data_IF_226685223026
#
_entry.id   IF_226685223026
#
_cell.length_a   1.000
_cell.length_b   1.000
_cell.length_c   1.000
_cell.angle_alpha   90.00
_cell.angle_beta   90.00
_cell.angle_gamma   90.00
#
_symmetry.space_group_name_H-M   'P 1'
#
loop_
_entity.id
_entity.type
_entity.pdbx_description
1 polymer ?
#
# COMPACT_ATOMS: atom_id res chain seq x y z
N UNK A 1 -15.91 -1.17 -29.53
CA UNK A 1 -14.86 -0.52 -29.22
C UNK A 1 -13.93 -1.24 -28.05
N UNK A 2 -12.58 -1.26 -28.35
CA UNK A 2 -11.39 -2.05 -27.58
C UNK A 2 -11.06 -0.57 -26.72
N UNK A 3 -11.44 -0.98 -25.40
CA UNK A 3 -11.20 -0.03 -24.15
C UNK A 3 -9.07 0.08 -24.07
N UNK A 4 -8.86 1.12 -23.93
CA UNK A 4 -8.11 1.73 -24.50
C UNK A 4 -6.99 1.81 -22.61
N UNK A 5 -6.16 0.65 -22.84
CA UNK A 5 -5.05 0.37 -21.69
C UNK A 5 -4.60 1.03 -21.03
N UNK A 6 -5.23 1.68 -19.59
CA UNK A 6 -4.64 3.43 -18.97
C UNK A 6 -2.79 2.56 -18.55
N UNK A 7 -2.52 3.67 -18.93
CA UNK A 7 -0.68 3.40 -18.82
C UNK A 7 -0.17 3.65 -17.31
N UNK A 8 -1.13 4.22 -16.22
CA UNK A 8 -0.73 3.87 -15.00
C UNK A 8 -2.25 3.56 -14.04
N UNK A 9 -2.03 3.53 -12.80
CA UNK A 9 -3.00 3.73 -12.04
C UNK A 9 -2.42 3.31 -10.74
N UNK A 10 -3.50 3.13 -9.50
CA UNK A 10 -3.34 3.56 -8.24
C UNK A 10 -2.81 2.62 -7.74
N UNK A 11 -1.72 2.41 -6.51
CA UNK A 11 -1.66 1.39 -5.56
C UNK A 11 -1.70 1.53 -4.47
N UNK A 12 -2.22 1.32 -3.36
CA UNK A 12 -1.69 1.23 -2.28
C UNK A 12 -0.91 0.71 -1.50
N UNK A 13 0.18 1.71 -0.80
CA UNK A 13 0.90 0.79 -0.37
C UNK A 13 1.21 1.24 1.35
N UNK A 14 2.40 0.47 1.85
CA UNK A 14 2.91 0.96 3.03
C UNK A 14 4.40 0.54 3.39
N UNK A 15 4.48 1.38 3.58
CA UNK A 15 6.25 2.31 3.88
C UNK A 15 6.26 2.32 5.44
N UNK A 16 7.44 1.65 5.87
CA UNK A 16 8.15 2.02 7.01
C UNK A 16 9.43 2.47 6.79
N UNK A 17 9.83 3.50 7.57
CA UNK A 17 11.05 4.53 7.29
C UNK A 17 11.35 4.35 8.35
N UNK A 18 12.77 4.41 8.22
CA UNK A 18 14.20 4.08 9.05
C UNK A 18 13.82 4.79 10.64
N UNK A 19 12.85 6.02 10.30
CA UNK A 19 13.00 7.06 11.40
C UNK A 19 11.87 6.42 12.32
N UNK A 20 11.18 5.50 11.95
CA UNK A 20 9.92 4.38 12.35
C UNK A 20 8.66 4.93 12.23
N UNK A 21 8.45 6.02 11.37
CA UNK A 21 7.19 6.67 10.71
C UNK A 21 6.84 5.53 9.62
N UNK A 22 5.62 4.86 10.04
CA UNK A 22 4.95 4.05 8.74
C UNK A 22 3.92 5.25 8.20
N UNK A 23 4.22 5.06 6.57
CA UNK A 23 3.47 5.82 5.50
C UNK A 23 2.51 4.90 4.98
N UNK A 24 1.83 5.41 4.69
CA UNK A 24 0.47 4.60 3.90
C UNK A 24 -0.32 5.58 2.97
N UNK A 25 -0.07 5.32 1.55
CA UNK A 25 -0.34 6.18 0.92
C UNK A 25 -0.83 5.43 -0.71
N UNK A 26 -1.66 6.06 -1.66
CA UNK A 26 -2.30 6.00 -3.26
C UNK A 26 -0.76 6.39 -3.70
N UNK A 27 0.10 5.49 -4.36
CA UNK A 27 1.29 5.80 -5.21
C UNK A 27 0.36 5.49 -6.76
N UNK A 28 0.74 6.17 -7.50
CA UNK A 28 0.89 5.95 -9.06
C UNK A 28 2.07 4.89 -9.36
N UNK A 29 1.48 3.88 -10.56
CA UNK A 29 2.48 2.84 -10.74
C UNK A 29 1.87 2.96 -12.23
N UNK A 30 2.81 2.67 -12.69
CA UNK A 30 2.84 1.95 -14.33
C UNK A 30 2.44 0.74 -14.27
N UNK A 31 1.18 0.41 -15.48
CA UNK A 31 0.61 -0.62 -16.17
C UNK A 31 1.39 -1.00 -16.67
N UNK A 32 1.83 -2.53 -17.16
CA UNK A 32 2.86 -2.94 -18.43
C UNK A 32 1.58 -3.62 -18.89
N UNK A 33 2.21 -3.99 -20.19
CA UNK A 33 1.27 -4.55 -21.22
C UNK A 33 1.51 -6.11 -20.62
N UNK A 34 0.31 -7.08 -20.43
CA UNK A 34 0.46 -8.52 -20.52
C UNK A 34 1.57 -9.08 -21.26
N UNK A 35 2.16 -10.31 -20.49
CA UNK A 35 2.95 -10.88 -21.66
C UNK A 35 1.92 -11.54 -22.38
N UNK A 36 2.48 -13.45 -22.85
CA UNK A 36 1.50 -14.06 -23.57
C UNK A 36 0.11 -14.77 -22.87
N UNK A 37 1.12 -15.25 -21.70
CA UNK A 37 0.54 -15.77 -20.71
C UNK A 37 -0.25 -15.12 -19.17
N UNK A 38 -0.16 -13.85 -19.42
CA UNK A 38 -0.94 -13.08 -18.43
C UNK A 38 -2.20 -11.79 -19.03
N UNK A 39 -2.52 -11.69 -17.89
CA UNK A 39 -3.83 -11.17 -18.59
C UNK A 39 -3.89 -9.92 -17.41
N UNK A 40 -4.16 -8.61 -17.61
CA UNK A 40 -4.33 -7.25 -16.99
C UNK A 40 -5.84 -6.85 -16.78
N UNK A 41 -6.37 -7.27 -15.16
CA UNK A 41 -7.64 -6.99 -14.37
C UNK A 41 -7.50 -5.77 -13.71
N UNK A 42 -8.87 -5.25 -14.42
CA UNK A 42 -9.15 -4.25 -13.28
C UNK A 42 -10.28 -4.55 -11.92
N UNK A 43 -9.54 -4.44 -11.00
CA UNK A 43 -10.32 -5.27 -9.83
C UNK A 43 -10.86 -4.10 -9.40
N UNK A 44 -11.93 -4.50 -9.56
CA UNK A 44 -13.48 -3.55 -8.46
C UNK A 44 -14.17 -3.87 -7.47
N UNK A 45 -13.39 -4.93 -6.87
CA UNK A 45 -13.51 -5.25 -5.26
C UNK A 45 -12.66 -5.66 -4.44
N UNK A 46 -11.66 -5.32 -3.35
CA UNK A 46 -10.71 -6.41 -2.97
C UNK A 46 -11.06 -6.11 -1.22
N UNK A 47 -11.43 -7.22 -0.70
CA UNK A 47 -11.55 -7.39 0.95
C UNK A 47 -10.68 -7.12 1.50
N UNK A 48 -10.82 -5.87 2.50
CA UNK A 48 -9.70 -5.83 3.92
C UNK A 48 -10.33 -6.53 5.40
N UNK A 49 -8.93 -7.73 4.78
CA UNK A 49 -8.37 -8.75 5.98
C UNK A 49 -7.98 -8.66 7.14
N UNK A 50 -7.93 -9.86 8.08
CA UNK A 50 -7.09 -9.21 9.13
C UNK A 50 -5.65 -9.59 8.80
N UNK A 51 -5.42 -10.27 7.85
CA UNK A 51 -3.71 -10.46 7.28
C UNK A 51 -3.71 -9.43 6.78
N UNK A 52 -4.61 -8.64 6.03
CA UNK A 52 -4.00 -7.57 4.98
C UNK A 52 -3.68 -6.40 6.12
N UNK A 53 -4.32 -6.39 6.95
CA UNK A 53 -4.35 -5.28 8.05
C UNK A 53 -3.01 -5.18 8.89
N UNK A 54 -2.35 -6.65 8.82
CA UNK A 54 -1.45 -7.18 9.35
C UNK A 54 0.28 -6.22 8.43
N UNK A 55 -0.35 -6.47 7.34
CA UNK A 55 0.93 -5.50 6.16
C UNK A 55 0.34 -4.49 6.14
N UNK A 56 -0.60 -3.91 6.35
CA UNK A 56 -0.95 -2.42 5.77
C UNK A 56 -0.14 -1.29 7.24
N UNK A 57 -0.76 -1.33 8.26
CA UNK A 57 -0.41 -1.32 9.81
C UNK A 57 1.10 -1.28 10.22
N UNK A 58 1.27 -2.83 10.18
CA UNK A 58 1.54 -3.95 11.26
C UNK A 58 1.78 -3.01 12.71
N UNK A 59 2.71 -3.01 13.20
CA UNK A 59 2.66 -2.45 14.71
C UNK A 59 2.98 -1.27 15.00
N UNK A 60 2.27 -0.24 13.86
CA UNK A 60 1.88 0.92 14.27
C UNK A 60 1.03 1.06 15.59
N UNK A 61 1.51 2.51 16.05
CA UNK A 61 0.22 2.88 17.25
C UNK A 61 -0.62 3.75 16.45
N UNK A 62 -1.72 3.71 15.82
CA UNK A 62 -2.61 4.01 15.32
C UNK A 62 -3.43 5.38 16.08
N UNK A 63 -3.18 5.21 17.56
CA UNK A 63 -3.51 6.51 18.60
C UNK A 63 -2.61 7.93 18.08
N UNK A 64 -1.39 7.86 17.13
CA UNK A 64 -0.50 8.85 16.30
C UNK A 64 -1.14 9.04 15.19
N UNK A 65 -1.78 8.20 14.52
CA UNK A 65 -2.22 8.58 13.17
C UNK A 65 -2.74 10.05 12.72
N UNK A 66 -2.12 10.65 11.65
CA UNK A 66 -1.82 11.48 11.16
C UNK A 66 -2.84 11.89 9.26
N UNK A 67 -3.49 13.02 9.14
CA UNK A 67 -3.68 12.17 8.13
C UNK A 67 -2.81 13.81 7.06
N UNK A 68 -2.85 14.05 5.96
CA UNK A 68 -2.27 14.34 4.68
C UNK A 68 -2.66 14.63 3.72
N UNK A 69 -1.96 15.00 2.77
CA UNK A 69 -2.90 15.20 0.98
C UNK A 69 -3.82 15.80 1.01
N UNK A 70 -4.30 15.23 0.22
CA UNK A 70 -5.79 15.62 -0.66
C UNK A 70 -6.95 14.38 -0.55
N UNK A 71 -8.36 14.70 -0.43
CA UNK A 71 -8.93 13.38 -0.30
C UNK A 71 -8.45 12.59 -1.35
N UNK A 72 -7.84 12.99 -3.23
CA UNK A 72 -7.74 12.14 -4.40
C UNK A 72 -6.56 11.18 -3.92
N UNK A 73 -5.42 12.09 -3.20
CA UNK A 73 -4.55 11.59 -2.79
C UNK A 73 -3.97 11.59 -0.93
N UNK A 74 -4.57 10.82 -0.27
CA UNK A 74 -4.50 10.97 1.25
C UNK A 74 -3.41 10.06 1.08
N UNK A 75 -2.72 10.49 2.52
CA UNK A 75 -1.77 9.82 2.97
C UNK A 75 -1.73 10.27 5.01
N UNK A 76 -1.57 8.72 5.19
CA UNK A 76 -1.80 7.99 6.73
C UNK A 76 -0.64 8.47 7.02
N UNK A 77 0.02 8.79 8.07
CA UNK A 77 1.51 8.27 9.02
C UNK A 77 0.97 8.37 10.38
N UNK A 78 1.59 7.38 10.84
CA UNK A 78 1.86 6.75 12.34
C UNK A 78 2.98 6.22 12.34
N UNK A 79 3.01 6.60 14.05
CA UNK A 79 4.54 5.84 14.71
C UNK A 79 4.28 4.30 14.92
N UNK A 80 5.50 3.81 14.32
CA UNK A 80 5.86 2.46 14.90
C UNK A 80 6.32 2.35 16.37
N UNK A 81 6.15 1.54 17.46
CA UNK A 81 6.51 1.64 18.72
C UNK A 81 8.62 1.30 18.72
N UNK A 82 9.23 1.93 18.93
CA UNK A 82 10.50 1.59 18.79
C UNK A 82 11.07 -0.17 19.23
N UNK A 83 10.15 -0.63 20.10
CA UNK A 83 10.29 -2.07 20.51
C UNK A 83 9.87 -3.03 19.67
N UNK A 84 8.91 -2.42 18.58
CA UNK A 84 8.82 -3.07 17.37
C UNK A 84 9.65 -3.00 16.22
N UNK A 85 10.62 -2.23 16.00
CA UNK A 85 11.00 -2.09 14.70
C UNK A 85 12.15 -3.21 14.35
N UNK A 86 12.23 -3.10 15.57
CA UNK A 86 13.35 -5.18 15.14
C UNK A 86 12.73 -5.94 14.43
N UNK A 87 11.20 -6.05 14.76
CA UNK A 87 10.40 -6.90 13.82
C UNK A 87 9.94 -6.99 12.52
N UNK A 88 10.11 -5.30 12.05
CA UNK A 88 10.02 -4.60 10.39
C UNK A 88 11.24 -4.98 10.18
N UNK A 89 12.12 -4.99 10.42
CA UNK A 89 13.97 -4.74 9.76
C UNK A 89 13.84 -4.76 7.94
N UNK A 90 13.38 -5.83 7.68
CA UNK A 90 13.07 -6.49 6.35
C UNK A 90 12.01 -5.58 5.60
N UNK A 91 11.43 -5.01 6.22
CA UNK A 91 10.72 -3.57 5.72
C UNK A 91 10.78 -2.46 5.54
N UNK A 92 12.13 -2.12 6.35
CA UNK A 92 12.31 -0.67 6.42
C UNK A 92 12.44 -0.54 4.80
N UNK A 93 12.32 0.78 4.36
CA UNK A 93 12.59 1.52 3.27
C UNK A 93 11.98 0.79 2.04
N UNK A 94 11.52 -0.20 2.33
CA UNK A 94 10.49 -1.23 1.14
C UNK A 94 8.97 -0.76 1.43
N UNK A 95 8.63 0.30 -0.23
CA UNK A 95 7.32 0.70 -0.50
C UNK A 95 6.47 -0.88 -0.68
N UNK A 96 5.78 -1.65 0.47
CA UNK A 96 5.15 -2.79 0.30
C UNK A 96 3.69 -2.68 -0.14
N UNK A 97 3.38 -3.09 -1.72
CA UNK A 97 2.04 -3.08 -1.95
C UNK A 97 1.37 -4.17 -0.93
N UNK A 98 -0.50 -4.08 -0.77
CA UNK A 98 -1.07 -4.48 -0.07
C UNK A 98 -2.50 -5.00 -0.67
N UNK A 99 -3.32 -5.53 0.04
CA UNK A 99 -4.43 -6.32 -0.63
C UNK A 99 -3.91 -7.82 -1.44
N UNK A 100 -4.19 -8.85 -0.90
CA UNK A 100 -3.90 -9.97 -1.15
C UNK A 100 -4.94 -10.91 -2.15
N UNK A 101 -5.80 -10.45 -1.86
CA UNK A 101 -7.20 -10.81 -3.16
C UNK A 101 -7.79 -9.84 -3.60
N UNK A 102 -8.90 -10.44 -4.76
CA UNK A 102 -9.53 -9.49 -5.32
C UNK A 102 -10.60 -9.79 -6.11
N UNK A 103 -11.91 -9.23 -6.54
CA UNK A 103 -12.33 -9.36 -8.07
C UNK A 103 -12.85 -8.50 -8.82
#
# INVERSE_FOLDING_TARGET
MTPTMPRTGLQLRSLVKADGELEVSLAETDIAAPAADEVLIRVEAAPINPSDLGLLFGPADLGTLRFSGSDARPVLTARVPERAMRGLARRIGQSMPVGNEGA
#
